data_IF_798263698688
#
_entry.id   IF_798263698688
#
_cell.length_a   1.000
_cell.length_b   1.000
_cell.length_c   1.000
_cell.angle_alpha   90.00
_cell.angle_beta   90.00
_cell.angle_gamma   90.00
#
_symmetry.space_group_name_H-M   'P 1'
#
loop_
_entity.id
_entity.type
_entity.pdbx_description
1 polymer ?
#
# COMPACT_ATOMS: atom_id res chain seq x y z
N UNK A 1 -2.62 -8.83 -4.43
CA UNK A 1 -3.17 -9.02 -3.13
C UNK A 1 -3.39 -7.93 -2.22
N UNK A 2 -4.27 -8.09 -1.10
CA UNK A 2 -4.96 -7.37 -0.07
C UNK A 2 -4.52 -7.90 1.21
N UNK A 3 -3.81 -7.30 2.17
CA UNK A 3 -3.89 -7.74 3.62
C UNK A 3 -4.78 -6.71 4.13
N UNK A 4 -5.73 -7.56 4.74
CA UNK A 4 -7.34 -6.54 5.67
C UNK A 4 -6.94 -7.04 6.99
N UNK A 5 -7.28 -6.38 7.97
CA UNK A 5 -7.06 -6.25 9.20
C UNK A 5 -7.05 -4.73 9.99
N UNK A 6 -7.67 -4.78 11.48
CA UNK A 6 -7.89 -3.71 12.05
C UNK A 6 -6.39 -3.13 12.58
N UNK A 7 -6.28 -1.77 13.21
CA UNK A 7 -4.71 -1.71 14.19
C UNK A 7 -3.86 -3.18 14.82
N UNK A 8 -2.79 -3.01 14.65
CA UNK A 8 -2.08 -4.02 15.52
C UNK A 8 -2.06 -5.31 15.18
N UNK A 9 -2.42 -5.73 14.03
CA UNK A 9 -2.62 -6.91 13.95
C UNK A 9 -1.80 -7.34 12.57
N UNK A 10 -0.63 -6.60 12.90
CA UNK A 10 0.84 -7.08 12.02
C UNK A 10 0.80 -7.32 10.66
N UNK A 11 -0.23 -6.01 10.21
CA UNK A 11 -0.44 -5.98 8.41
C UNK A 11 1.46 -5.91 8.05
N UNK A 12 2.09 -4.66 8.45
CA UNK A 12 3.36 -4.36 8.36
C UNK A 12 4.36 -5.34 8.10
N UNK A 13 4.13 -6.14 9.14
CA UNK A 13 5.34 -7.00 9.61
C UNK A 13 5.19 -7.71 8.18
N UNK A 14 4.25 -8.28 7.71
CA UNK A 14 3.67 -9.42 6.73
C UNK A 14 4.00 -8.28 5.47
N UNK A 15 4.30 -7.31 5.13
CA UNK A 15 4.80 -6.39 3.94
C UNK A 15 6.17 -6.52 4.19
N UNK A 16 6.89 -6.51 5.48
CA UNK A 16 8.30 -6.43 5.28
C UNK A 16 8.97 -7.62 4.75
N UNK A 17 8.78 -8.62 5.99
CA UNK A 17 8.89 -9.91 5.51
C UNK A 17 8.82 -10.21 4.07
N UNK A 18 7.46 -9.62 3.59
CA UNK A 18 7.41 -10.29 1.99
C UNK A 18 9.18 -9.72 1.02
N UNK A 19 8.82 -8.10 1.26
CA UNK A 19 9.53 -7.05 0.64
C UNK A 19 11.01 -7.59 0.94
N UNK A 20 11.82 -8.57 2.17
CA UNK A 20 12.97 -8.96 2.30
C UNK A 20 13.18 -10.49 1.66
N UNK A 21 12.13 -11.04 1.28
CA UNK A 21 12.40 -12.46 0.85
C UNK A 21 12.60 -12.10 -0.33
N UNK A 22 11.34 -11.26 -1.33
CA UNK A 22 11.42 -11.02 -2.52
C UNK A 22 12.74 -10.93 -3.41
N UNK A 23 13.07 -9.44 -2.42
CA UNK A 23 14.25 -8.70 -2.55
C UNK A 23 15.41 -9.52 -3.18
N UNK A 24 15.83 -10.35 -1.76
CA UNK A 24 16.98 -11.32 -1.82
C UNK A 24 16.50 -12.74 -3.41
N UNK A 25 15.76 -13.59 -3.10
CA UNK A 25 15.13 -14.39 -3.92
C UNK A 25 15.17 -14.35 -5.38
N UNK A 26 14.25 -12.91 -6.07
CA UNK A 26 14.49 -12.52 -7.25
C UNK A 26 14.61 -11.50 -8.13
N UNK A 27 15.61 -10.80 -7.35
CA UNK A 27 16.57 -9.83 -8.14
C UNK A 27 15.48 -8.45 -8.97
N UNK A 28 14.19 -9.04 -8.45
CA UNK A 28 13.49 -7.44 -9.44
C UNK A 28 13.38 -6.82 -8.79
N UNK A 29 12.81 -5.81 -9.59
CA UNK A 29 12.51 -4.30 -8.65
C UNK A 29 11.33 -4.03 -7.96
N UNK A 30 11.16 -3.48 -6.55
CA UNK A 30 9.82 -3.16 -5.74
C UNK A 30 9.75 -1.68 -5.74
N UNK A 31 8.66 -1.13 -5.69
CA UNK A 31 8.19 0.30 -5.46
C UNK A 31 7.68 0.42 -3.83
N UNK A 32 7.84 1.16 -3.05
CA UNK A 32 7.27 0.95 -1.95
C UNK A 32 6.73 2.09 -1.41
N UNK A 33 4.96 2.43 -1.67
CA UNK A 33 4.50 3.85 -1.31
C UNK A 33 3.75 3.68 0.02
N UNK A 34 4.45 4.45 1.05
CA UNK A 34 3.76 4.84 2.39
C UNK A 34 3.01 6.08 2.03
N UNK A 35 1.58 5.63 2.53
CA UNK A 35 0.40 6.53 2.55
C UNK A 35 -0.23 6.91 3.85
N UNK A 36 0.07 8.11 4.39
CA UNK A 36 -0.40 8.32 5.35
C UNK A 36 0.11 7.37 6.32
N UNK A 37 0.66 7.01 6.83
CA UNK A 37 1.45 6.18 7.76
C UNK A 37 2.25 7.09 8.38
N UNK A 38 2.77 6.55 10.09
CA UNK A 38 3.43 7.14 11.07
C UNK A 38 5.28 7.36 10.06
N UNK A 39 5.61 8.15 10.20
CA UNK A 39 7.27 8.61 9.78
C UNK A 39 8.07 8.09 10.16
N UNK A 40 7.55 7.59 11.36
CA UNK A 40 9.02 6.82 11.78
C UNK A 40 8.86 5.52 11.44
N UNK A 41 7.61 5.19 10.79
CA UNK A 41 8.02 3.47 10.35
C UNK A 41 8.28 3.19 8.96
N UNK A 42 8.41 4.56 8.60
CA UNK A 42 8.89 4.68 6.95
C UNK A 42 10.47 4.70 7.04
N UNK A 43 10.76 5.39 8.14
CA UNK A 43 12.47 5.80 8.57
C UNK A 43 13.04 4.18 8.62
N UNK A 44 12.14 3.14 9.96
CA UNK A 44 12.67 2.22 10.43
C UNK A 44 12.46 1.24 8.93
N UNK A 45 11.72 1.29 8.13
CA UNK A 45 11.86 0.22 6.75
C UNK A 45 12.88 0.94 5.90
N UNK A 46 13.45 2.45 5.96
CA UNK A 46 14.63 2.36 5.14
C UNK A 46 16.03 1.70 5.65
N UNK A 47 15.61 1.94 6.98
CA UNK A 47 17.00 1.65 8.22
C UNK A 47 17.17 -0.23 7.83
N UNK A 48 16.25 -0.61 8.11
CA UNK A 48 16.20 -2.23 7.68
C UNK A 48 16.40 -2.96 6.22
N UNK A 49 15.77 -1.89 5.22
CA UNK A 49 16.44 -2.09 3.95
C UNK A 49 17.67 -2.11 3.57
N UNK A 50 18.30 -1.24 3.85
CA UNK A 50 19.77 -0.59 3.86
C UNK A 50 20.61 -1.56 4.46
N UNK A 51 20.33 -2.31 5.92
CA UNK A 51 21.07 -3.26 6.55
C UNK A 51 20.98 -4.58 5.83
N UNK A 52 20.11 -4.82 4.89
CA UNK A 52 19.59 -6.00 4.33
C UNK A 52 20.85 -6.36 3.33
N UNK A 53 20.82 -5.01 2.88
CA UNK A 53 21.70 -4.50 1.31
C UNK A 53 20.48 -4.32 0.35
N UNK A 54 19.68 -4.20 0.67
CA UNK A 54 18.26 -4.14 -0.74
C UNK A 54 18.10 -2.82 -1.14
N UNK A 55 19.11 -1.65 -0.47
CA UNK A 55 19.44 -0.71 -0.50
C UNK A 55 20.71 -0.46 -0.72
N UNK A 56 21.31 0.41 -1.77
CA UNK A 56 22.68 0.04 -1.24
C UNK A 56 22.81 2.21 -1.24
N UNK A 57 23.56 2.09 -0.43
CA UNK A 57 23.55 3.53 0.38
C UNK A 57 24.90 4.59 -0.60
N UNK A 58 26.02 3.39 -0.46
CA UNK A 58 27.42 3.96 -1.52
C UNK A 58 26.80 4.42 -3.19
N UNK A 59 26.12 3.23 -3.72
CA UNK A 59 25.50 3.40 -5.13
C UNK A 59 24.02 3.40 -5.07
N UNK A 60 23.36 4.54 -4.92
CA UNK A 60 21.93 4.43 -5.07
C UNK A 60 21.34 3.69 -6.49
N UNK A 61 22.33 3.79 -7.69
CA UNK A 61 21.58 3.41 -8.30
C UNK A 61 21.59 1.71 -9.20
N UNK A 62 22.26 1.29 -7.63
CA UNK A 62 22.09 -0.25 -7.76
C UNK A 62 20.92 -1.00 -6.97
N UNK A 63 20.41 0.14 -6.34
CA UNK A 63 19.71 -0.16 -4.94
C UNK A 63 18.22 -1.06 -6.37
N UNK A 64 17.37 -1.85 -5.62
CA UNK A 64 16.40 -2.41 -6.68
C UNK A 64 15.07 -1.99 -5.85
N UNK A 65 14.99 -1.24 -4.93
CA UNK A 65 13.75 -0.83 -4.31
C UNK A 65 13.40 0.84 -4.39
N UNK A 66 12.41 1.27 -5.10
CA UNK A 66 12.33 2.49 -4.64
C UNK A 66 11.05 2.85 -3.45
N UNK A 67 11.31 3.93 -2.66
CA UNK A 67 10.55 4.06 -1.47
C UNK A 67 9.68 5.70 -2.04
N UNK A 68 8.91 5.79 -1.73
CA UNK A 68 8.02 6.58 -1.63
C UNK A 68 6.97 7.11 -0.46
N UNK A 69 7.08 8.22 0.07
CA UNK A 69 6.52 8.86 1.14
C UNK A 69 5.54 9.73 0.79
N UNK A 70 4.45 9.59 1.42
CA UNK A 70 3.10 11.17 1.92
C UNK A 70 2.55 10.07 3.28
N UNK A 71 3.65 10.74 4.07
CA UNK A 71 3.12 10.02 5.71
C UNK A 71 2.00 11.21 6.35
N UNK A 72 1.89 10.76 7.63
CA UNK A 72 0.29 11.95 8.29
C UNK A 72 0.65 13.37 8.47
N UNK A 73 2.29 13.64 8.21
CA UNK A 73 2.55 14.84 8.33
C UNK A 73 2.36 15.19 6.96
N UNK A 74 1.90 15.33 5.94
CA UNK A 74 1.81 15.92 5.08
C UNK A 74 0.10 16.20 4.43
N UNK A 75 -0.27 17.21 3.90
CA UNK A 75 -1.19 17.42 3.65
C UNK A 75 -2.31 16.43 2.63
N UNK A 76 -3.52 16.68 3.03
CA UNK A 76 -4.49 15.49 2.40
C UNK A 76 -4.49 15.34 0.66
N UNK A 77 -3.73 16.57 -0.09
CA UNK A 77 -3.74 16.32 -1.59
C UNK A 77 -2.25 15.57 -1.22
N UNK A 78 -1.44 15.75 -0.76
CA UNK A 78 -0.19 15.17 -0.92
C UNK A 78 -0.40 13.48 -0.68
N UNK A 79 -1.01 13.32 0.29
CA UNK A 79 -0.94 12.08 1.08
C UNK A 79 -2.05 11.30 0.17
N UNK A 80 -2.85 11.83 -0.70
CA UNK A 80 -3.95 11.09 -2.17
C UNK A 80 -3.07 10.98 -3.16
N UNK A 81 -1.85 11.56 -3.32
CA UNK A 81 -1.19 11.67 -4.50
C UNK A 81 -0.05 10.57 -4.11
N UNK A 82 0.33 10.35 -3.64
CA UNK A 82 1.40 9.71 -3.54
C UNK A 82 1.40 7.80 -3.56
N UNK A 83 0.28 7.97 -3.51
CA UNK A 83 0.26 5.96 -4.22
C UNK A 83 0.06 6.47 -5.49
N UNK A 84 -0.40 7.17 -6.27
CA UNK A 84 -0.35 7.72 -7.83
C UNK A 84 0.90 7.74 -8.51
N UNK A 85 1.84 8.50 -7.55
CA UNK A 85 2.58 9.09 -7.90
C UNK A 85 4.05 7.17 -7.40
N UNK A 86 3.61 6.49 -6.62
CA UNK A 86 4.55 5.06 -6.23
C UNK A 86 3.58 4.43 -7.71
N UNK A 87 2.88 4.50 -8.04
CA UNK A 87 2.27 3.47 -9.16
C UNK A 87 2.75 4.07 -10.74
N UNK A 88 3.09 5.57 -10.78
CA UNK A 88 3.71 5.87 -11.77
C UNK A 88 5.28 4.89 -12.16
N UNK A 89 6.14 5.04 -10.95
CA UNK A 89 7.29 4.58 -10.81
C UNK A 89 7.03 3.06 -11.18
N UNK A 90 6.35 2.57 -10.49
CA UNK A 90 5.97 0.85 -10.77
C UNK A 90 5.79 1.25 -12.45
N UNK A 91 4.65 1.35 -13.14
CA UNK A 91 4.47 1.76 -14.67
C UNK A 91 6.11 1.81 -15.26
N UNK A 92 6.77 2.97 -14.96
CA UNK A 92 7.93 2.72 -15.73
C UNK A 92 8.64 2.37 -16.15
N UNK A 93 9.08 1.17 -14.35
CA UNK A 93 9.95 -0.11 -14.39
C UNK A 93 9.27 -1.20 -15.66
N UNK A 94 7.99 -1.31 -15.27
CA UNK A 94 6.93 -2.14 -16.08
C UNK A 94 7.67 -1.89 -17.98
N UNK A 95 7.44 -0.58 -18.02
CA UNK A 95 6.88 -0.48 -19.71
C UNK A 95 8.24 0.33 -20.43
N UNK A 96 9.16 0.92 -19.49
CA UNK A 96 10.51 1.44 -20.23
C UNK A 96 11.07 0.49 -20.52
N UNK A 97 11.57 -0.26 -18.68
CA UNK A 97 12.88 -1.13 -18.68
C UNK A 97 12.16 -2.42 -18.65
N UNK A 98 10.87 -3.04 -19.22
CA UNK A 98 10.33 -4.31 -19.52
C UNK A 98 10.62 -5.27 -17.76
N UNK A 99 10.74 -5.02 -17.06
CA UNK A 99 10.49 -5.47 -15.82
C UNK A 99 9.40 -6.24 -15.29
N UNK A 100 9.33 -7.32 -14.24
CA UNK A 100 8.07 -7.44 -13.48
C UNK A 100 8.20 -6.43 -12.23
N UNK A 101 7.28 -6.06 -12.17
CA UNK A 101 7.22 -4.81 -10.39
C UNK A 101 6.31 -5.19 -9.80
N UNK A 102 7.15 -5.13 -8.02
CA UNK A 102 6.46 -5.43 -7.04
C UNK A 102 6.11 -3.99 -6.28
N UNK A 103 4.53 -4.01 -6.17
CA UNK A 103 4.18 -2.49 -6.02
C UNK A 103 3.80 -3.16 -4.33
N UNK A 104 4.21 -2.41 -3.04
CA UNK A 104 3.74 -2.55 -1.68
C UNK A 104 2.78 -1.28 -1.50
N UNK A 105 1.84 -0.81 -0.94
CA UNK A 105 1.33 -0.02 -0.81
C UNK A 105 0.53 0.02 0.94
N UNK A 106 1.35 1.24 1.25
CA UNK A 106 0.88 1.03 3.23
C UNK A 106 0.64 2.16 3.33
N UNK A 107 -0.56 2.66 3.60
CA UNK A 107 -1.88 2.02 3.77
C UNK A 107 -2.81 2.18 2.88
N UNK A 108 -3.12 1.72 2.28
CA UNK A 108 -4.58 2.02 0.55
C UNK A 108 -5.76 2.77 1.64
N UNK A 109 -5.99 2.23 2.68
CA UNK A 109 -7.15 2.73 3.43
C UNK A 109 -7.18 4.69 3.47
N UNK A 110 -5.65 4.78 3.81
CA UNK A 110 -5.04 5.95 3.91
C UNK A 110 -5.49 7.08 2.64
N UNK A 111 -4.98 6.19 1.65
CA UNK A 111 -5.56 6.91 0.24
C UNK A 111 -7.17 7.47 0.07
N UNK A 112 -8.18 6.62 0.59
CA UNK A 112 -9.23 6.88 0.71
C UNK A 112 -9.65 8.37 1.54
N UNK A 113 -9.36 7.28 2.88
CA UNK A 113 -9.05 8.69 3.82
C UNK A 113 -9.19 10.31 3.27
N UNK A 114 -7.61 10.34 2.66
CA UNK A 114 -6.95 11.43 2.34
C UNK A 114 -7.98 12.29 1.53
N UNK A 115 -8.86 11.40 -0.02
CA UNK A 115 -9.58 11.72 -0.60
C UNK A 115 -11.16 12.22 0.09
N UNK A 116 -11.32 11.77 1.11
CA UNK A 116 -12.49 12.30 1.77
C UNK A 116 -12.25 13.85 2.25
N UNK A 117 -11.00 13.83 3.26
CA UNK A 117 -10.62 15.03 3.72
C UNK A 117 -10.53 16.07 2.01
N UNK A 118 -10.12 15.67 0.76
CA UNK A 118 -9.87 17.01 -0.20
C UNK A 118 -11.08 16.60 -0.33
N UNK A 119 -12.32 16.13 -0.46
CA UNK A 119 -13.42 16.69 -0.98
C UNK A 119 -14.29 17.26 0.12
N UNK A 120 -14.25 16.91 1.39
CA UNK A 120 -15.13 18.33 1.96
C UNK A 120 -14.37 19.68 2.11
N UNK A 121 -13.14 19.47 1.59
CA UNK A 121 -12.29 20.88 1.53
C UNK A 121 -13.30 21.17 0.38
N UNK A 122 -13.43 20.55 -0.57
CA UNK A 122 -13.60 21.01 -2.04
C UNK A 122 -15.54 21.51 -2.12
N UNK A 123 -16.42 21.36 -0.43
CA UNK A 123 -17.34 21.41 0.04
C UNK A 123 -18.46 20.20 -0.90
N UNK A 124 -18.07 19.27 -1.13
CA UNK A 124 -18.76 18.02 -1.81
C UNK A 124 -19.34 17.20 -0.36
N UNK A 125 -20.64 16.71 -0.91
CA UNK A 125 -21.75 16.91 -0.23
C UNK A 125 -21.28 15.57 0.44
N UNK A 126 -20.95 14.66 1.38
CA UNK A 126 -20.77 13.00 1.92
C UNK A 126 -21.52 12.21 1.66
N UNK A 127 -21.40 10.83 0.99
CA UNK A 127 -21.89 9.98 0.66
C UNK A 127 -22.60 8.95 2.37
N UNK A 128 -22.84 7.70 2.30
CA UNK A 128 -22.80 7.11 3.53
C UNK A 128 -21.74 7.15 4.43
N UNK A 129 -21.37 7.26 5.26
CA UNK A 129 -20.48 6.89 6.63
C UNK A 129 -19.32 7.89 6.23
N UNK A 130 -19.67 9.49 5.45
CA UNK A 130 -19.29 10.40 5.60
C UNK A 130 -17.71 10.24 4.63
N UNK A 131 -17.66 9.24 3.66
CA UNK A 131 -16.95 9.17 3.11
C UNK A 131 -17.37 10.34 1.63
N UNK A 132 -16.49 10.42 0.46
CA UNK A 132 -16.92 11.30 -0.56
C UNK A 132 -17.53 10.07 -1.26
N UNK A 133 -18.18 10.76 -2.43
CA UNK A 133 -18.92 10.10 -3.33
C UNK A 133 -18.52 9.72 -4.50
N UNK A 134 -17.05 10.41 -4.80
CA UNK A 134 -16.52 9.82 -5.61
C UNK A 134 -15.18 8.69 -5.54
N UNK A 135 -15.57 8.12 -4.13
CA UNK A 135 -14.37 6.46 -3.55
C UNK A 135 -14.27 5.67 -4.62
N UNK A 136 -15.60 5.49 -5.21
CA UNK A 136 -15.17 3.89 -6.11
C UNK A 136 -14.33 4.34 -7.28
N UNK A 137 -14.56 5.73 -7.84
CA UNK A 137 -13.99 6.20 -8.96
C UNK A 137 -12.36 6.44 -8.79
N UNK A 138 -12.55 6.73 -7.52
CA UNK A 138 -10.73 7.70 -7.18
C UNK A 138 -10.34 5.82 -6.53
N UNK A 139 -10.75 4.78 -6.58
CA UNK A 139 -10.21 3.58 -6.45
C UNK A 139 -9.93 3.14 -7.47
N UNK A 140 -11.03 3.42 -8.75
CA UNK A 140 -10.86 2.65 -10.08
C UNK A 140 -9.65 2.80 -10.59
N UNK A 141 -9.57 4.42 -10.75
CA UNK A 141 -8.64 5.07 -11.11
C UNK A 141 -7.34 4.52 -10.59
N UNK A 142 -6.53 4.23 -9.37
CA UNK A 142 -5.61 3.58 -8.89
C UNK A 142 -5.50 2.44 -9.00
N UNK A 143 -6.83 1.40 -8.72
CA UNK A 143 -6.46 0.31 -9.03
C UNK A 143 -6.28 -0.41 -10.07
N UNK A 144 -7.16 -0.07 -11.22
CA UNK A 144 -7.25 -0.47 -12.93
C UNK A 144 -6.12 -0.72 -13.32
N UNK A 145 -4.76 0.50 -13.21
CA UNK A 145 -3.42 0.98 -13.40
C UNK A 145 -2.66 -0.29 -12.96
N UNK A 146 -2.92 -1.13 -12.06
CA UNK A 146 -2.36 -2.31 -11.60
C UNK A 146 -2.94 -3.15 -12.36
N UNK A 147 -2.03 -3.52 -13.34
CA UNK A 147 -2.34 -4.83 -14.72
C UNK A 147 -0.55 -5.27 -15.00
N UNK A 148 -0.85 -5.94 -15.65
CA UNK A 148 -0.04 -7.20 -16.90
C UNK A 148 0.06 -6.03 -17.90
N UNK A 149 0.85 -5.76 -18.84
CA UNK A 149 1.78 -5.45 -19.91
C UNK A 149 1.72 -6.37 -20.85
N UNK A 150 2.30 -6.24 -22.04
CA UNK A 150 3.15 -6.97 -22.97
C UNK A 150 4.70 -6.50 -22.49
N UNK A 151 4.79 -5.62 -21.87
CA UNK A 151 6.26 -5.61 -21.28
C UNK A 151 6.80 -5.54 -20.46
N UNK A 152 5.53 -6.28 -19.01
CA UNK A 152 6.43 -6.56 -17.92
C UNK A 152 4.79 -6.43 -17.21
N UNK A 153 5.12 -6.64 -15.76
CA UNK A 153 3.78 -6.83 -15.19
C UNK A 153 3.79 -6.00 -13.58
N UNK A 154 3.28 -5.54 -12.87
CA UNK A 154 2.55 -4.95 -12.03
C UNK A 154 1.70 -6.15 -10.52
N UNK A 155 2.32 -6.30 -10.26
CA UNK A 155 2.01 -7.48 -8.86
C UNK A 155 1.96 -6.48 -7.60
N UNK A 156 0.60 -6.14 -6.93
CA UNK A 156 0.70 -5.29 -5.75
C UNK A 156 0.47 -6.10 -4.91
N UNK A 157 0.85 -5.50 -3.45
CA UNK A 157 0.35 -6.03 -1.95
C UNK A 157 -0.03 -4.89 -0.93
N UNK A 158 -0.89 -4.92 -0.89
CA UNK A 158 -1.76 -3.47 0.11
C UNK A 158 -2.09 -3.86 1.34
N UNK A 159 -1.86 -3.14 2.13
CA UNK A 159 -2.19 -3.06 3.67
C UNK A 159 -3.46 -2.37 3.36
N UNK A 160 -4.11 -3.02 4.17
CA UNK A 160 -6.13 -2.58 4.35
C UNK A 160 -6.31 -2.49 5.44
N UNK A 161 -5.99 -1.00 5.87
CA UNK A 161 -6.67 -0.81 7.31
C UNK A 161 -8.34 -1.24 7.41
N UNK A 162 -9.33 -1.49 8.75
CA UNK A 162 -10.17 -1.90 8.54
C UNK A 162 -11.01 -1.65 9.95
N UNK A 163 -11.32 -0.51 9.68
CA UNK A 163 -11.44 0.91 10.87
C UNK A 163 -12.74 -0.53 11.68
N UNK A 164 -12.65 -0.33 12.88
CA UNK A 164 -13.67 -0.79 13.90
C UNK A 164 -13.67 -2.28 13.64
N UNK A 165 -12.41 -3.28 12.78
CA UNK A 165 -12.28 -4.28 12.59
C UNK A 165 -13.60 -4.83 11.45
N UNK A 166 -14.24 -3.92 10.75
CA UNK A 166 -15.62 -3.80 10.16
C UNK A 166 -15.08 -3.91 8.34
N UNK A 167 -15.38 -5.25 8.21
CA UNK A 167 -15.25 -5.58 7.05
C UNK A 167 -16.31 -4.76 5.87
N UNK A 168 -17.61 -4.19 6.84
CA UNK A 168 -18.42 -3.44 5.32
C UNK A 168 -18.52 -2.21 5.54
N UNK A 169 -17.26 -1.58 6.39
CA UNK A 169 -17.17 -0.28 5.50
C UNK A 169 -16.96 0.30 4.01
N UNK A 170 -17.10 1.43 3.58
CA UNK A 170 -17.31 1.31 2.31
C UNK A 170 -15.61 1.49 1.78
N UNK A 171 -14.92 2.00 2.60
CA UNK A 171 -13.27 1.72 1.69
C UNK A 171 -12.69 0.47 1.36
N UNK A 172 -12.71 -0.42 2.56
CA UNK A 172 -12.16 -1.86 2.77
C UNK A 172 -12.72 -2.75 1.61
N UNK A 173 -14.20 -2.59 1.56
CA UNK A 173 -15.18 -3.17 0.73
C UNK A 173 -15.21 -2.76 -0.87
N UNK A 174 -14.99 -1.59 -0.87
CA UNK A 174 -14.50 -1.09 -2.21
C UNK A 174 -13.16 -1.51 -2.90
N UNK A 175 -12.29 -1.27 -1.79
CA UNK A 175 -10.89 -2.19 -1.99
C UNK A 175 -11.04 -3.86 -2.45
N UNK A 176 -11.94 -4.46 -1.52
CA UNK A 176 -12.08 -6.16 -2.22
C UNK A 176 -12.55 -6.29 -3.66
N UNK A 177 -13.20 -5.65 -3.54
CA UNK A 177 -13.75 -5.41 -5.41
C UNK A 177 -13.10 -5.52 -6.23
N UNK A 178 -11.39 -4.52 -6.38
CA UNK A 178 -10.74 -4.78 -6.65
C UNK A 178 -9.18 -5.80 -6.64
N UNK A 179 -9.42 -6.88 -5.99
CA UNK A 179 -8.37 -7.32 -5.45
C UNK A 179 -8.58 -8.84 -5.63
N UNK A 180 -7.52 -9.69 -6.12
CA UNK A 180 -7.59 -10.94 -6.95
C UNK A 180 -7.18 -11.80 -5.60
N UNK A 181 -6.86 -11.64 -4.76
CA UNK A 181 -6.71 -12.36 -3.66
C UNK A 181 -6.51 -11.23 -2.36
N UNK A 182 -6.96 -11.85 -1.03
CA UNK A 182 -7.11 -11.17 0.15
C UNK A 182 -6.67 -12.13 1.28
N UNK A 183 -6.16 -11.61 2.12
CA UNK A 183 -5.39 -11.99 3.55
C UNK A 183 -6.49 -11.09 4.45
N UNK A 184 -6.90 -12.04 5.08
CA UNK A 184 -7.59 -10.87 6.44
C UNK A 184 -6.95 -11.48 7.57
N UNK A 185 -6.38 -10.69 8.69
CA UNK A 185 -5.78 -10.48 9.63
C UNK A 185 -6.67 -10.46 11.25
N UNK A 186 -7.02 -11.47 11.84
CA UNK A 186 -8.08 -11.63 13.14
C UNK A 186 -7.22 -11.14 14.46
N UNK A 187 -8.19 -10.12 14.77
CA UNK A 187 -7.62 -9.94 16.22
C UNK A 187 -7.76 -10.55 17.42
N UNK A 188 -8.79 -11.54 17.45
CA UNK A 188 -8.86 -12.34 17.85
C UNK A 188 -7.24 -13.43 18.07
N UNK A 189 -7.01 -13.70 17.12
CA UNK A 189 -5.96 -14.61 16.31
C UNK A 189 -4.72 -13.87 17.20
N UNK A 190 -4.37 -12.53 16.80
CA UNK A 190 -3.38 -12.17 17.53
C UNK A 190 -3.28 -11.95 18.87
N UNK A 191 -4.71 -11.42 19.53
CA UNK A 191 -4.57 -11.42 20.93
C UNK A 191 -4.37 -12.75 21.67
N UNK A 192 -4.27 -13.66 20.99
CA UNK A 192 -3.56 -15.06 21.63
C UNK A 192 -1.74 -15.26 21.37
N UNK A 193 -1.69 -14.05 20.69
CA UNK A 193 0.24 -14.48 20.30
C UNK A 193 0.24 -14.90 19.00
N UNK A 194 -0.93 -15.52 18.06
CA UNK A 194 -0.31 -16.47 17.50
C UNK A 194 -0.28 -15.42 16.40
N UNK A 195 1.18 -15.33 15.35
CA UNK A 195 1.86 -14.64 14.42
C UNK A 195 2.23 -15.24 12.82
N UNK A 196 2.02 -15.26 11.38
CA UNK A 196 0.91 -14.13 11.23
C UNK A 196 -0.26 -14.73 11.63
N UNK A 197 -1.44 -13.39 12.44
CA UNK A 197 -2.74 -13.41 12.94
C UNK A 197 -3.62 -14.05 11.71
N UNK A 198 -3.17 -14.95 10.56
CA UNK A 198 -4.39 -15.60 9.57
C UNK A 198 -5.07 -15.95 9.86
N UNK A 199 -6.76 -15.52 9.31
CA UNK A 199 -7.99 -16.01 9.40
C UNK A 199 -8.20 -17.33 8.34
N UNK A 200 -7.98 -18.38 8.80
CA UNK A 200 -7.74 -19.53 7.97
C UNK A 200 -8.98 -19.90 6.95
#
# INVERSE_FOLDING_TARGET
VGAFGGAGVGKTVVIMELINNIAKAHGGYSVFAGVGERSREGNDLYAEMSEAGVINQEDISQSKVALVYGQMNEPPGARMRVALSGLSMAEYFRDEMGQDVLLFVDNIFRFSQAGSEVSALLGRSPSAVGYQPTLSEEMGILQERITSTKKGSITSFQAVYVPADDLTDPAPANTFAHLDSTIVLERSIAELGIYPAVDP
#
